data_IF_884760529317
#
_entry.id   IF_884760529317
#
_cell.length_a   1.000
_cell.length_b   1.000
_cell.length_c   1.000
_cell.angle_alpha   90.00
_cell.angle_beta   90.00
_cell.angle_gamma   90.00
#
_symmetry.space_group_name_H-M   'P 1'
#
loop_
_entity.id
_entity.type
_entity.pdbx_description
1 polymer ?
#
# COMPACT_ATOMS: atom_id res chain seq x y z
N UNK A 1 58.79 3.08 -0.76
CA UNK A 1 57.89 3.06 -1.78
C UNK A 1 56.16 3.74 -1.13
N UNK A 2 55.32 4.64 -1.51
CA UNK A 2 54.52 5.09 -1.20
C UNK A 2 53.65 3.93 -1.25
N UNK A 3 52.35 3.54 -0.72
CA UNK A 3 51.03 2.36 -0.67
C UNK A 3 50.31 3.08 -1.82
N UNK A 4 50.08 2.03 -2.64
CA UNK A 4 49.14 2.06 -3.81
C UNK A 4 47.90 2.18 -3.32
N UNK A 5 47.41 3.08 -3.07
CA UNK A 5 45.59 3.43 -2.82
C UNK A 5 45.43 2.37 -4.17
N UNK A 6 44.72 1.65 -4.93
CA UNK A 6 43.74 0.98 -5.57
C UNK A 6 42.42 2.02 -5.52
N UNK A 7 42.37 2.98 -6.56
CA UNK A 7 41.34 3.39 -6.54
C UNK A 7 40.01 2.52 -6.38
N UNK A 8 39.18 2.51 -5.53
CA UNK A 8 38.02 1.83 -5.12
C UNK A 8 36.96 2.20 -6.56
N UNK A 9 36.74 1.44 -7.24
CA UNK A 9 36.05 1.18 -8.49
C UNK A 9 34.74 1.89 -7.87
N UNK A 10 34.05 3.03 -8.64
CA UNK A 10 33.11 3.30 -8.04
C UNK A 10 31.56 2.51 -8.66
N UNK A 11 31.09 1.76 -8.11
CA UNK A 11 29.57 0.53 -8.21
C UNK A 11 28.83 1.71 -9.18
N UNK A 12 29.14 0.95 -10.39
CA UNK A 12 28.32 1.54 -11.76
C UNK A 12 26.76 1.48 -11.38
N UNK A 13 26.31 0.81 -10.50
CA UNK A 13 24.78 0.66 -10.04
C UNK A 13 24.28 1.67 -9.07
N UNK A 14 25.06 1.94 -8.16
CA UNK A 14 25.02 3.01 -7.20
C UNK A 14 23.85 3.75 -7.53
N UNK A 15 23.69 4.74 -8.66
CA UNK A 15 22.87 5.29 -8.52
C UNK A 15 21.44 5.13 -8.83
N UNK A 16 21.88 3.60 -9.77
CA UNK A 16 20.29 2.96 -9.88
C UNK A 16 19.87 2.14 -8.56
N UNK A 17 20.58 2.04 -7.60
CA UNK A 17 20.44 1.23 -6.46
C UNK A 17 19.90 2.40 -5.52
N UNK A 18 20.05 3.84 -5.44
CA UNK A 18 19.49 4.91 -4.40
C UNK A 18 18.25 5.11 -5.49
N UNK A 19 18.10 5.30 -6.44
CA UNK A 19 16.71 5.50 -7.22
C UNK A 19 15.78 4.83 -6.73
N UNK A 20 16.32 3.72 -6.56
CA UNK A 20 15.02 2.48 -6.40
C UNK A 20 14.92 2.39 -5.21
N UNK A 21 15.70 2.63 -3.97
CA UNK A 21 15.48 2.83 -2.71
C UNK A 21 14.74 4.25 -2.51
N UNK A 22 14.90 5.23 -3.26
CA UNK A 22 14.03 6.48 -2.84
C UNK A 22 12.49 6.20 -3.49
N UNK A 23 12.38 5.39 -4.41
CA UNK A 23 11.06 5.20 -4.93
C UNK A 23 10.97 4.66 -3.62
N UNK A 24 11.24 3.55 -3.16
CA UNK A 24 10.59 2.44 -2.21
C UNK A 24 10.08 3.03 -1.12
N UNK A 25 10.74 4.29 -0.71
CA UNK A 25 10.65 5.06 0.77
C UNK A 25 9.22 5.93 0.39
N UNK A 26 9.41 6.40 -0.78
CA UNK A 26 7.87 6.94 -1.66
C UNK A 26 6.38 5.97 -1.44
N UNK A 27 6.66 4.92 -1.62
CA UNK A 27 5.93 3.66 -2.08
C UNK A 27 5.42 3.62 -0.69
N UNK A 28 6.23 3.70 0.49
CA UNK A 28 5.91 3.05 2.30
C UNK A 28 5.46 4.23 2.56
N UNK A 29 5.96 5.81 2.12
CA UNK A 29 5.17 6.95 2.25
C UNK A 29 3.93 6.73 1.98
N UNK A 30 3.57 6.22 0.71
CA UNK A 30 2.06 6.45 0.23
C UNK A 30 1.46 5.85 0.66
N UNK A 31 1.66 4.49 1.15
CA UNK A 31 0.83 3.23 2.15
C UNK A 31 0.90 4.17 3.68
N UNK A 32 1.68 4.77 3.91
CA UNK A 32 1.12 5.37 5.36
C UNK A 32 -0.06 6.70 5.32
N UNK A 33 0.49 6.82 4.07
CA UNK A 33 -0.49 8.40 3.87
C UNK A 33 -2.24 7.97 3.52
N UNK A 34 -1.95 6.56 2.65
CA UNK A 34 -3.26 5.89 2.55
C UNK A 34 -4.19 5.47 3.40
N UNK A 35 -2.78 4.73 4.48
CA UNK A 35 -3.85 4.59 5.89
C UNK A 35 -4.05 5.72 6.68
N UNK A 36 -3.98 7.04 6.68
CA UNK A 36 -4.10 7.92 7.18
C UNK A 36 -5.72 8.43 6.18
N UNK A 37 -5.44 8.54 5.21
CA UNK A 37 -6.88 9.09 4.36
C UNK A 37 -8.07 7.47 4.69
N UNK A 38 -7.68 6.45 5.16
CA UNK A 38 -8.73 5.48 5.50
C UNK A 38 -9.10 5.82 7.04
N UNK A 39 -8.01 5.92 7.68
CA UNK A 39 -8.89 6.38 9.25
C UNK A 39 -9.08 7.36 9.45
N UNK A 40 -9.23 8.73 8.68
CA UNK A 40 -9.78 9.75 8.66
C UNK A 40 -11.10 9.49 7.85
N UNK A 41 -11.55 8.70 7.22
CA UNK A 41 -12.84 8.22 6.55
C UNK A 41 -12.90 9.28 5.14
N UNK A 42 -11.65 9.33 4.53
CA UNK A 42 -11.53 10.66 3.21
C UNK A 42 -11.46 9.89 2.03
N UNK A 43 -11.63 8.68 2.20
CA UNK A 43 -11.38 7.27 0.55
C UNK A 43 -12.42 8.14 -0.01
N UNK A 44 -13.23 8.69 -0.48
CA UNK A 44 -14.55 8.71 -0.89
C UNK A 44 -14.87 10.22 -1.44
N UNK A 45 -13.84 11.27 -1.19
CA UNK A 45 -14.12 12.54 -0.94
C UNK A 45 -14.19 12.86 -2.60
N UNK A 46 -13.09 12.14 -3.76
CA UNK A 46 -13.23 12.41 -5.05
C UNK A 46 -13.64 11.56 -5.53
N UNK A 47 -14.63 11.53 -6.03
CA UNK A 47 -15.71 10.81 -7.06
C UNK A 47 -15.34 10.61 -8.49
N UNK A 48 -14.53 11.28 -8.54
CA UNK A 48 -14.65 10.98 -10.24
C UNK A 48 -12.89 10.35 -10.80
N UNK A 49 -12.58 9.71 -11.71
CA UNK A 49 -11.10 9.12 -11.58
C UNK A 49 -10.99 10.11 -13.25
N UNK A 50 -9.68 10.85 -12.71
CA UNK A 50 -8.72 11.91 -13.45
C UNK A 50 -7.28 11.72 -13.35
N UNK A 51 -6.69 10.76 -13.43
CA UNK A 51 -5.36 10.19 -13.43
C UNK A 51 -4.56 11.26 -13.93
N UNK A 52 -4.48 12.37 -14.97
CA UNK A 52 -3.61 13.52 -15.18
C UNK A 52 -4.41 14.48 -15.01
N UNK A 53 -5.69 14.91 -15.02
CA UNK A 53 -6.18 15.97 -15.04
C UNK A 53 -6.47 16.61 -13.49
N UNK A 54 -6.56 15.84 -12.39
CA UNK A 54 -6.83 15.77 -11.21
C UNK A 54 -5.01 15.89 -10.36
N UNK A 55 -4.68 16.67 -10.73
CA UNK A 55 -3.10 17.24 -10.32
C UNK A 55 -3.50 18.55 -9.59
N UNK A 56 -3.75 18.94 -10.00
CA UNK A 56 -4.23 20.38 -9.67
C UNK A 56 -5.42 20.39 -8.71
N UNK A 57 -5.34 20.76 -7.46
CA UNK A 57 -6.97 20.83 -6.39
C UNK A 57 -7.68 21.76 -7.17
N UNK A 58 -9.24 21.96 -6.21
CA UNK A 58 -9.63 23.08 -6.69
C UNK A 58 -8.99 24.66 -6.45
N UNK A 59 -8.84 25.36 -7.09
CA UNK A 59 -8.16 26.63 -7.19
C UNK A 59 -9.39 27.92 -6.85
N UNK A 60 -10.37 27.49 -6.92
CA UNK A 60 -11.59 28.82 -6.64
C UNK A 60 -12.94 28.48 -5.72
N UNK A 61 -13.04 29.18 -5.22
CA UNK A 61 -14.35 29.15 -4.41
C UNK A 61 -15.54 27.65 -5.48
N UNK A 62 -15.99 28.41 -6.59
CA UNK A 62 -16.98 27.48 -7.56
C UNK A 62 -16.56 25.88 -7.62
N UNK A 63 -14.64 26.04 -7.72
CA UNK A 63 -14.78 24.69 -8.30
C UNK A 63 -14.43 23.66 -7.09
N UNK A 64 -14.77 24.24 -5.18
CA UNK A 64 -14.82 23.67 -4.23
C UNK A 64 -16.46 23.54 -4.19
N UNK A 65 -16.86 24.21 -4.65
CA UNK A 65 -18.29 24.30 -4.30
C UNK A 65 -18.79 22.60 -5.14
N UNK A 66 -18.56 22.84 -6.74
CA UNK A 66 -18.48 21.76 -7.41
C UNK A 66 -18.20 20.27 -7.24
N UNK A 67 -16.62 20.12 -6.60
CA UNK A 67 -16.45 18.50 -6.40
C UNK A 67 -17.32 18.57 -4.42
N UNK A 68 -17.93 19.47 -3.87
CA UNK A 68 -18.52 19.49 -3.06
C UNK A 68 -20.08 18.59 -3.41
N UNK A 69 -20.57 19.59 -4.64
CA UNK A 69 -21.93 18.79 -4.91
C UNK A 69 -21.71 18.02 -5.20
N UNK A 70 -20.82 17.47 -6.31
CA UNK A 70 -20.54 16.07 -6.53
C UNK A 70 -20.26 14.63 -5.46
N UNK A 71 -19.67 15.07 -4.45
CA UNK A 71 -19.69 14.55 -3.10
C UNK A 71 -21.06 14.16 -2.71
N UNK A 72 -22.07 15.54 -2.30
CA UNK A 72 -23.35 14.86 -1.89
C UNK A 72 -24.26 14.18 -2.31
N UNK A 73 -23.53 13.65 -3.89
CA UNK A 73 -24.32 13.04 -4.42
C UNK A 73 -24.39 11.42 -3.83
N UNK A 74 -23.13 10.87 -3.21
CA UNK A 74 -22.92 9.39 -3.16
C UNK A 74 -23.72 9.42 -1.87
N UNK A 75 -24.11 8.04 -1.37
CA UNK A 75 -24.20 7.58 -0.59
C UNK A 75 -23.59 7.34 1.27
N UNK A 76 -22.51 7.87 0.98
CA UNK A 76 -21.47 8.33 2.42
C UNK A 76 -21.85 9.79 2.82
N UNK A 77 -22.03 10.24 1.96
CA UNK A 77 -22.61 12.02 2.26
C UNK A 77 -24.15 11.90 3.05
N UNK A 78 -25.07 11.26 2.28
CA UNK A 78 -26.17 11.10 2.77
C UNK A 78 -27.17 10.51 4.31
N UNK A 79 -25.93 9.54 4.52
CA UNK A 79 -26.06 8.34 5.32
C UNK A 79 -24.88 8.91 6.65
N UNK A 80 -23.83 9.00 6.40
CA UNK A 80 -22.43 9.42 7.46
C UNK A 80 -22.35 10.78 7.83
N UNK A 81 -22.12 11.88 6.91
CA UNK A 81 -21.69 12.87 6.75
C UNK A 81 -23.29 14.01 5.79
N UNK A 82 -24.43 13.73 6.66
CA UNK A 82 -25.57 14.17 6.34
C UNK A 82 -24.94 16.03 6.92
N UNK A 83 -25.35 17.08 6.23
CA UNK A 83 -25.31 18.11 6.82
C UNK A 83 -23.51 18.88 6.86
N UNK A 84 -22.69 18.13 6.63
CA UNK A 84 -21.05 18.34 6.64
C UNK A 84 -21.35 19.96 6.35
N UNK A 85 -20.04 20.58 6.31
CA UNK A 85 -19.74 21.88 6.04
C UNK A 85 -19.07 21.85 5.03
N UNK A 86 -18.46 22.64 4.10
CA UNK A 86 -17.44 22.89 2.94
C UNK A 86 -16.35 22.68 3.82
N UNK A 87 -16.01 23.16 4.87
CA UNK A 87 -14.68 23.40 5.70
C UNK A 87 -14.27 21.75 5.81
N UNK A 88 -15.43 21.05 6.63
CA UNK A 88 -15.11 20.07 6.68
C UNK A 88 -14.83 18.98 5.51
N UNK A 89 -15.64 19.21 4.74
CA UNK A 89 -15.34 18.53 3.31
C UNK A 89 -13.91 18.80 2.60
N UNK A 90 -13.24 20.08 2.93
CA UNK A 90 -12.44 20.15 2.64
C UNK A 90 -11.17 19.54 3.06
N UNK A 91 -11.18 19.14 4.65
CA UNK A 91 -10.50 18.41 5.17
C UNK A 91 -10.61 16.66 4.96
N UNK A 92 -11.16 16.15 4.79
CA UNK A 92 -11.27 14.97 4.30
C UNK A 92 -10.67 14.91 2.28
N UNK A 93 -11.29 16.03 1.88
CA UNK A 93 -10.46 16.05 0.48
C UNK A 93 -8.93 16.23 0.36
N UNK A 94 -8.68 16.78 1.29
CA UNK A 94 -6.95 17.51 0.98
C UNK A 94 -6.13 16.32 1.34
N UNK A 95 -6.88 14.89 2.50
CA UNK A 95 -5.96 13.40 2.77
C UNK A 95 -6.43 12.83 1.56
N UNK A 96 -7.27 12.29 0.34
CA UNK A 96 -7.27 11.72 -0.68
C UNK A 96 -6.77 12.23 -1.40
N UNK A 97 -6.67 13.79 -1.66
CA UNK A 97 -5.90 14.48 -2.92
C UNK A 97 -4.10 14.30 -2.44
N UNK A 98 -4.02 14.60 -1.55
CA UNK A 98 -2.67 14.35 -0.99
C UNK A 98 -1.85 12.58 -1.28
N UNK A 99 -2.63 11.49 -0.66
CA UNK A 99 -2.55 10.23 -1.63
C UNK A 99 -2.82 10.01 -3.06
N UNK A 100 -3.78 10.69 -3.66
CA UNK A 100 -3.73 10.89 -5.09
C UNK A 100 -2.26 11.66 -5.87
N UNK A 101 -2.30 12.17 -5.41
CA UNK A 101 -0.81 13.43 -5.97
C UNK A 101 0.32 12.91 -5.16
N UNK A 102 0.67 12.18 -3.88
CA UNK A 102 1.64 11.27 -4.06
C UNK A 102 1.89 9.99 -4.91
N UNK A 103 0.72 9.41 -5.29
CA UNK A 103 0.96 8.31 -5.84
C UNK A 103 1.01 8.69 -7.73
N UNK A 104 0.68 9.82 -8.08
CA UNK A 104 1.40 10.19 -9.29
C UNK A 104 3.20 11.04 -9.35
N UNK A 105 3.21 11.39 -8.15
CA UNK A 105 4.82 11.66 -8.00
C UNK A 105 5.56 10.35 -8.33
N UNK A 106 4.76 9.46 -7.16
CA UNK A 106 5.56 7.94 -7.53
C UNK A 106 6.18 7.50 -8.92
N UNK A 107 4.55 7.87 -9.48
CA UNK A 107 4.65 7.42 -10.92
C UNK A 107 6.08 7.94 -11.34
N UNK A 108 6.11 9.25 -11.55
CA UNK A 108 7.12 10.11 -12.10
C UNK A 108 8.41 9.48 -11.63
N UNK A 109 8.65 9.94 -10.41
CA UNK A 109 9.99 9.21 -9.82
C UNK A 109 10.40 8.04 -9.92
N UNK A 110 9.58 7.54 -10.21
CA UNK A 110 9.77 5.99 -11.33
C UNK A 110 9.98 5.80 -12.06
N UNK A 111 8.62 6.54 -13.56
CA UNK A 111 9.31 6.53 -15.05
C UNK A 111 10.37 7.53 -15.82
N UNK A 112 10.58 8.74 -15.09
CA UNK A 112 11.41 9.48 -15.56
C UNK A 112 13.15 9.15 -15.51
N UNK A 113 13.91 8.15 -13.94
CA UNK A 113 15.23 8.12 -14.10
C UNK A 113 14.95 6.68 -15.13
N UNK A 114 14.14 5.90 -15.08
CA UNK A 114 14.16 4.41 -15.53
C UNK A 114 13.97 4.63 -16.64
N UNK A 115 13.29 5.50 -17.57
CA UNK A 115 14.18 5.71 -19.18
C UNK A 115 14.97 6.64 -19.68
N UNK A 116 15.43 7.27 -18.45
CA UNK A 116 16.78 7.93 -18.48
C UNK A 116 18.43 6.95 -18.18
N UNK A 117 18.04 5.83 -17.68
CA UNK A 117 18.76 4.74 -17.46
C UNK A 117 18.95 3.95 -18.48
N UNK A 118 17.92 4.09 -18.89
CA UNK A 118 17.79 2.32 -20.42
C UNK A 118 18.13 3.38 -22.18
N UNK A 119 17.83 4.83 -22.20
CA UNK A 119 18.28 5.33 -22.63
C UNK A 119 19.76 5.50 -22.86
N UNK A 120 19.98 6.05 -21.68
CA UNK A 120 21.70 5.63 -21.71
C UNK A 120 22.59 4.57 -21.97
N UNK A 121 21.80 3.21 -21.62
CA UNK A 121 22.36 2.02 -21.83
C UNK A 121 23.04 1.37 -20.36
N UNK A 122 22.62 2.20 -19.48
CA UNK A 122 23.01 2.19 -18.15
C UNK A 122 22.40 0.87 -17.29
N UNK A 123 21.58 0.25 -18.05
CA UNK A 123 20.71 -0.92 -17.61
C UNK A 123 20.86 -2.29 -18.47
N UNK A 124 20.97 -3.53 -17.96
CA UNK A 124 21.14 -4.71 -18.74
C UNK A 124 19.41 -4.84 -19.47
N UNK A 125 19.53 -5.26 -20.34
CA UNK A 125 18.12 -5.30 -21.52
C UNK A 125 17.28 -6.11 -20.08
N UNK A 126 18.07 -7.63 -19.84
CA UNK A 126 16.90 -7.93 -18.78
C UNK A 126 16.14 -7.40 -17.21
N UNK A 127 17.41 -6.70 -17.01
CA UNK A 127 16.54 -5.98 -15.69
C UNK A 127 16.04 -4.26 -16.21
N UNK A 128 15.80 -4.15 -17.43
CA UNK A 128 15.17 -3.29 -18.08
C UNK A 128 13.56 -3.15 -18.29
N UNK A 129 13.68 -4.75 -18.77
CA UNK A 129 12.47 -5.24 -18.74
C UNK A 129 11.91 -5.82 -17.35
N UNK A 130 12.02 -5.93 -16.10
CA UNK A 130 11.95 -6.29 -15.17
C UNK A 130 11.74 -4.94 -14.74
N UNK A 131 11.89 -4.17 -14.63
CA UNK A 131 11.67 -2.70 -13.81
C UNK A 131 10.63 -1.83 -14.94
N UNK A 132 10.31 -1.99 -15.88
CA UNK A 132 9.37 -1.85 -17.23
C UNK A 132 8.18 -2.42 -16.84
N UNK A 133 7.69 -4.28 -16.50
CA UNK A 133 6.99 -4.94 -15.62
C UNK A 133 6.84 -4.08 -14.36
N UNK A 134 7.63 -3.96 -13.69
CA UNK A 134 7.41 -3.15 -12.26
C UNK A 134 6.60 -1.54 -12.50
N UNK A 135 6.75 -1.13 -13.09
CA UNK A 135 6.26 0.41 -13.86
C UNK A 135 4.91 0.09 -14.15
N UNK A 136 4.67 -1.33 -14.36
CA UNK A 136 3.01 -1.79 -15.03
C UNK A 136 2.55 -2.01 -14.20
N UNK A 137 3.17 -2.96 -13.20
CA UNK A 137 2.07 -2.91 -12.21
C UNK A 137 1.99 -2.44 -11.07
N UNK A 138 2.82 -0.75 -10.90
CA UNK A 138 2.44 0.04 -10.07
C UNK A 138 1.39 1.10 -11.10
N UNK A 139 0.85 0.88 -12.48
CA UNK A 139 0.31 1.54 -13.49
C UNK A 139 -1.31 0.98 -13.38
N UNK A 140 -1.06 -0.70 -12.71
CA UNK A 140 -2.46 -1.74 -12.59
C UNK A 140 -2.34 -0.78 -10.84
N UNK A 141 -1.82 -0.70 -10.66
CA UNK A 141 -2.28 -0.59 -8.60
C UNK A 141 -2.78 0.68 -8.55
N UNK A 142 -3.07 1.81 -9.34
CA UNK A 142 -3.79 2.85 -9.72
C UNK A 142 -5.09 2.37 -10.43
N UNK A 143 -5.44 1.90 -11.32
CA UNK A 143 -6.71 1.16 -11.47
C UNK A 143 -7.47 0.51 -10.55
N UNK A 144 -6.47 -0.38 -9.70
CA UNK A 144 -7.16 -1.18 -8.36
C UNK A 144 -7.63 -0.40 -7.72
N UNK A 145 -6.47 0.72 -7.27
CA UNK A 145 -7.71 1.76 -6.40
C UNK A 145 -8.67 2.25 -6.72
N UNK A 146 -8.32 2.80 -8.24
CA UNK A 146 -10.01 3.47 -8.32
C UNK A 146 -10.95 2.26 -8.69
N UNK A 147 -11.08 0.84 -8.75
CA UNK A 147 -11.90 0.11 -8.69
C UNK A 147 -12.26 -0.02 -7.57
N UNK A 148 -11.18 0.07 -6.06
CA UNK A 148 -11.63 -0.25 -5.12
C UNK A 148 -12.80 1.11 -4.53
N UNK A 149 -12.34 2.61 -4.86
CA UNK A 149 -12.86 3.33 -4.61
C UNK A 149 -14.79 3.82 -5.25
N UNK A 150 -14.32 2.92 -6.53
CA UNK A 150 -16.03 2.85 -7.55
C UNK A 150 -16.63 2.36 -6.25
N UNK A 151 -16.15 1.26 -5.55
CA UNK A 151 -17.44 0.35 -4.96
C UNK A 151 -18.27 1.15 -3.66
N UNK A 152 -17.39 2.03 -3.22
CA UNK A 152 -18.60 3.40 -2.11
C UNK A 152 -19.02 3.90 -2.64
N UNK A 153 -19.12 4.40 -4.33
CA UNK A 153 -19.81 5.80 -4.70
C UNK A 153 -21.08 5.45 -5.31
N UNK A 154 -21.57 4.11 -5.25
CA UNK A 154 -23.00 3.90 -5.44
C UNK A 154 -24.03 2.80 -4.36
N UNK A 155 -23.74 2.59 -4.01
CA UNK A 155 -24.33 1.50 -3.16
C UNK A 155 -23.80 1.15 -1.85
N UNK A 156 -22.80 1.57 -1.36
CA UNK A 156 -21.78 1.35 -0.09
C UNK A 156 -21.59 2.40 0.41
N UNK A 157 -21.38 3.11 2.04
CA UNK A 157 -21.08 4.33 2.66
C UNK A 157 -19.50 3.79 2.60
N UNK A 158 -19.08 2.76 2.77
CA UNK A 158 -17.22 2.46 2.65
C UNK A 158 -16.87 1.69 1.25
N UNK A 159 -15.48 1.77 1.22
CA UNK A 159 -14.98 1.02 0.47
C UNK A 159 -15.22 -0.10 0.41
N UNK A 160 -15.20 -1.53 -0.59
CA UNK A 160 -15.49 -2.66 0.09
C UNK A 160 -13.74 -3.46 0.26
N UNK A 161 -13.93 -4.20 1.66
CA UNK A 161 -12.99 -4.60 1.98
C UNK A 161 -12.01 -5.29 1.47
N UNK A 162 -12.75 -6.11 0.69
CA UNK A 162 -11.60 -6.86 -0.41
C UNK A 162 -11.00 -6.27 -1.60
N UNK A 163 -11.70 -5.34 -1.96
CA UNK A 163 -10.86 -4.38 -2.74
C UNK A 163 -9.87 -3.64 -2.42
N UNK A 164 -9.94 -3.46 -1.23
CA UNK A 164 -9.07 -2.67 0.14
C UNK A 164 -8.14 -3.60 0.01
N UNK A 165 -8.08 -5.05 0.64
CA UNK A 165 -7.17 -6.22 0.57
C UNK A 165 -6.58 -6.00 -0.56
N UNK A 166 -6.91 -6.36 -1.49
CA UNK A 166 -6.24 -6.25 -2.88
C UNK A 166 -5.25 -5.32 -3.15
N UNK A 167 -5.83 -4.29 -3.19
CA UNK A 167 -4.90 -2.63 -3.31
C UNK A 167 -4.26 -2.89 -1.92
N UNK A 168 -3.89 -2.82 -1.42
CA UNK A 168 -2.89 -2.90 0.01
C UNK A 168 -1.84 -4.05 -0.14
N UNK A 169 -2.36 -5.51 -0.49
CA UNK A 169 -1.42 -6.11 -0.54
C UNK A 169 -0.52 -6.11 -1.98
N UNK A 170 -1.39 -5.72 -3.21
CA UNK A 170 -0.29 -5.63 -3.86
C UNK A 170 0.47 -3.98 -4.10
N UNK A 171 0.16 -3.54 -2.98
CA UNK A 171 1.09 -1.88 -2.65
C UNK A 171 2.28 -2.41 -2.00
N UNK A 172 2.24 -3.19 -0.80
CA UNK A 172 3.54 -4.10 -0.33
C UNK A 172 4.22 -5.27 -1.02
N UNK A 173 3.50 -6.13 -2.21
CA UNK A 173 4.08 -6.42 -2.98
C UNK A 173 4.65 -5.74 -4.28
N UNK A 174 4.53 -4.45 -4.58
CA UNK A 174 5.20 -3.40 -5.43
C UNK A 174 6.53 -3.20 -4.33
N UNK A 175 6.45 -2.62 -3.09
CA UNK A 175 7.45 -2.09 -2.38
C UNK A 175 8.60 -3.83 -1.84
N UNK A 176 8.32 -4.71 -2.00
CA UNK A 176 9.07 -6.04 -1.85
C UNK A 176 9.80 -5.94 -3.19
N UNK A 177 9.19 -6.03 -4.33
CA UNK A 177 9.79 -6.15 -5.82
C UNK A 177 10.78 -4.74 -5.94
N UNK A 178 10.28 -3.74 -5.39
CA UNK A 178 11.33 -2.60 -5.63
C UNK A 178 12.69 -2.67 -4.24
N UNK A 179 12.22 -3.13 -3.70
CA UNK A 179 13.72 -3.34 -2.40
C UNK A 179 14.27 -4.51 -3.12
N UNK A 180 13.49 -5.71 -3.42
CA UNK A 180 14.32 -7.53 -4.20
C UNK A 180 15.11 -6.65 -5.55
N UNK A 181 14.80 -5.78 -5.86
CA UNK A 181 15.46 -5.05 -7.51
C UNK A 181 16.90 -4.60 -7.02
N UNK A 182 16.08 -3.45 -6.10
CA UNK A 182 17.68 -2.87 -5.64
C UNK A 182 18.84 -3.71 -4.97
N UNK A 183 17.94 -4.77 -4.29
CA UNK A 183 19.38 -5.65 -3.63
C UNK A 183 19.88 -6.70 -4.42
N UNK A 184 19.00 -6.60 -5.74
CA UNK A 184 19.45 -7.89 -6.58
C UNK A 184 20.44 -7.02 -7.78
N UNK A 185 20.48 -5.68 -7.76
CA UNK A 185 22.04 -5.46 -8.45
C UNK A 185 23.07 -5.85 -8.63
N UNK A 186 23.60 -6.32 -9.25
CA UNK A 186 25.15 -6.34 -9.52
C UNK A 186 25.98 -5.38 -8.74
N UNK A 187 26.78 -5.30 -7.85
CA UNK A 187 27.59 -4.67 -7.26
C UNK A 187 28.74 -5.19 -7.14
N UNK A 188 30.13 -4.40 -7.16
CA UNK A 188 31.20 -5.11 -7.14
C UNK A 188 31.22 -6.36 -6.16
N UNK A 189 31.94 -7.39 -6.70
CA UNK A 189 31.97 -8.79 -6.67
C UNK A 189 32.97 -8.49 -4.85
N UNK A 190 32.55 -8.26 -3.92
CA UNK A 190 32.97 -9.34 -2.59
C UNK A 190 32.64 -10.66 -2.75
N UNK A 191 33.06 -11.39 -3.48
CA UNK A 191 32.64 -12.89 -3.63
C UNK A 191 33.24 -13.82 -2.28
N UNK A 192 32.04 -13.43 -1.11
CA UNK A 192 32.30 -14.10 0.35
C UNK A 192 31.07 -15.64 -0.35
N UNK A 193 31.83 -16.39 -0.02
CA UNK A 193 31.07 -18.17 -0.64
C UNK A 193 30.11 -17.83 0.47
N UNK A 194 28.42 -18.08 0.25
CA UNK A 194 27.22 -18.29 0.97
C UNK A 194 28.13 -19.99 2.34
N UNK A 195 26.86 -19.14 3.16
CA UNK A 195 27.83 -19.77 4.43
C UNK A 195 26.78 -21.32 4.24
N UNK A 196 27.16 -22.63 5.37
CA UNK A 196 26.46 -23.83 4.64
C UNK A 196 24.89 -24.15 5.36
N UNK A 197 24.46 -22.83 6.33
CA UNK A 197 23.73 -22.84 6.57
C UNK A 197 22.66 -22.27 6.07
N UNK A 198 22.38 -21.96 4.85
CA UNK A 198 21.95 -20.56 3.99
C UNK A 198 20.75 -21.00 3.47
N UNK A 199 19.96 -22.60 3.58
CA UNK A 199 19.07 -23.19 2.81
C UNK A 199 17.62 -23.42 4.12
N UNK A 200 18.09 -23.45 5.50
CA UNK A 200 17.62 -23.31 6.41
C UNK A 200 16.87 -21.86 7.28
N UNK A 201 18.04 -20.72 6.72
CA UNK A 201 17.60 -19.48 7.01
C UNK A 201 16.83 -18.91 5.70
N UNK A 202 17.06 -19.46 4.35
CA UNK A 202 16.23 -18.93 3.34
C UNK A 202 14.84 -19.71 3.31
N UNK A 203 14.14 -20.63 3.75
CA UNK A 203 12.91 -21.23 4.11
C UNK A 203 12.09 -20.43 4.92
N UNK A 204 12.79 -20.52 6.34
CA UNK A 204 12.13 -19.56 7.07
C UNK A 204 12.10 -17.96 6.91
N UNK A 205 12.82 -17.30 6.41
CA UNK A 205 12.30 -16.05 5.85
C UNK A 205 11.93 -15.73 4.87
N UNK A 206 11.81 -17.07 4.42
CA UNK A 206 10.35 -17.23 3.34
C UNK A 206 9.23 -17.08 3.75
N UNK A 207 9.34 -18.39 4.97
CA UNK A 207 8.31 -18.45 5.73
C UNK A 207 7.28 -17.21 6.25
N UNK A 208 8.46 -16.42 7.26
CA UNK A 208 8.01 -14.99 7.85
C UNK A 208 7.54 -14.28 6.70
N UNK A 209 7.88 -14.20 5.47
CA UNK A 209 7.64 -13.16 4.32
C UNK A 209 6.10 -13.56 4.11
N UNK A 210 5.89 -14.87 3.61
CA UNK A 210 3.98 -15.25 3.65
C UNK A 210 3.65 -14.65 4.22
N UNK A 211 4.33 -15.30 6.35
CA UNK A 211 3.10 -14.92 7.38
C UNK A 211 2.82 -13.52 7.44
N UNK A 212 3.87 -11.92 7.26
CA UNK A 212 4.08 -10.88 6.86
C UNK A 212 2.74 -10.45 5.75
N UNK A 213 2.75 -11.16 4.13
CA UNK A 213 1.72 -10.44 3.42
C UNK A 213 0.35 -11.31 3.81
N UNK A 214 0.70 -12.47 4.25
CA UNK A 214 -0.56 -12.75 5.31
C UNK A 214 -1.40 -11.56 6.20
N UNK A 215 -0.80 -11.42 7.02
CA UNK A 215 -1.08 -10.38 8.33
C UNK A 215 -1.45 -8.89 7.26
N UNK A 216 -0.70 -8.98 6.59
CA UNK A 216 -1.66 -7.54 5.58
C UNK A 216 -2.50 -7.59 4.48
N UNK A 217 -3.22 -8.82 4.79
CA UNK A 217 -4.31 -9.08 4.25
C UNK A 217 -5.23 -9.11 4.84
N UNK A 218 -5.35 -9.60 6.08
CA UNK A 218 -6.07 -9.63 7.52
C UNK A 218 -5.78 -8.48 8.22
N UNK A 219 -4.96 -7.51 8.15
CA UNK A 219 -5.16 -6.13 8.61
C UNK A 219 -5.68 -5.27 7.55
N UNK A 220 -5.95 -5.32 6.15
CA UNK A 220 -6.21 -4.77 5.43
C UNK A 220 -8.52 -5.32 5.58
N UNK A 221 -8.48 -6.47 6.00
CA UNK A 221 -10.14 -6.91 6.50
C UNK A 221 -10.39 -6.13 7.31
N UNK A 222 -9.48 -6.04 8.35
CA UNK A 222 -9.58 -5.55 9.79
C UNK A 222 -10.02 -3.73 9.44
N UNK A 223 -9.22 -3.22 8.58
CA UNK A 223 -8.79 -2.05 8.48
C UNK A 223 -10.35 -1.51 7.50
N UNK A 224 -10.71 -2.30 6.45
CA UNK A 224 -12.06 -2.03 5.83
C UNK A 224 -13.37 -2.22 6.62
N UNK A 225 -13.43 -3.17 7.27
CA UNK A 225 -14.67 -3.49 7.99
C UNK A 225 -14.70 -2.72 9.51
N UNK A 226 -14.03 -1.58 9.54
CA UNK A 226 -13.58 -0.99 10.90
C UNK A 226 -13.45 -1.85 12.27
N UNK A 227 -13.33 -3.15 12.15
CA UNK A 227 -12.68 -4.07 13.07
C UNK A 227 -12.00 -3.69 14.28
N UNK A 228 -11.55 -3.12 13.80
CA UNK A 228 -10.45 -2.66 15.28
C UNK A 228 -11.08 -1.83 15.83
N UNK A 229 -12.13 -1.17 15.63
CA UNK A 229 -13.20 0.04 16.19
C UNK A 229 -14.27 -1.08 17.87
N UNK A 230 -14.12 -2.50 17.10
CA UNK A 230 -15.57 -2.77 17.68
C UNK A 230 -14.67 -3.58 19.38
N UNK A 231 -13.50 -4.48 19.15
CA UNK A 231 -12.80 -5.10 20.17
C UNK A 231 -11.65 -4.53 20.67
N UNK A 232 -11.92 -3.44 21.36
CA UNK A 232 -10.38 -2.77 22.02
C UNK A 232 -9.55 -3.41 23.20
N UNK A 233 -9.83 -4.47 23.32
CA UNK A 233 -8.96 -4.56 24.72
C UNK A 233 -7.79 -5.49 24.27
N UNK A 234 -6.72 -5.60 25.27
CA UNK A 234 -6.09 -5.89 24.98
C UNK A 234 -4.97 -6.44 26.23
N UNK A 235 -4.72 -8.10 26.37
CA UNK A 235 -4.18 -8.83 25.38
C UNK A 235 -5.53 -9.38 25.06
N UNK A 236 -6.74 -9.65 25.95
CA UNK A 236 -7.71 -10.49 26.29
C UNK A 236 -8.62 -9.37 24.94
N UNK A 237 -9.73 -10.33 24.31
CA UNK A 237 -10.40 -10.03 23.20
C UNK A 237 -12.07 -10.30 24.18
N UNK A 238 -12.63 -8.69 24.58
CA UNK A 238 -13.65 -8.61 25.65
C UNK A 238 -13.46 -9.13 26.81
N UNK A 239 -12.54 -9.28 27.11
CA UNK A 239 -12.03 -10.67 28.57
C UNK A 239 -12.15 -12.17 28.55
N UNK A 240 -11.79 -12.41 27.00
CA UNK A 240 -11.85 -13.71 26.64
C UNK A 240 -10.39 -13.50 26.02
N UNK A 241 -9.82 -15.11 26.32
CA UNK A 241 -8.56 -15.69 25.10
C UNK A 241 -9.31 -15.85 23.92
N UNK A 242 -10.08 -16.33 24.09
CA UNK A 242 -11.07 -16.68 22.55
C UNK A 242 -12.55 -16.43 22.80
N UNK A 243 -13.06 -15.61 21.86
CA UNK A 243 -14.24 -14.64 21.92
C UNK A 243 -15.21 -15.56 21.78
N UNK A 244 -16.68 -15.75 22.26
CA UNK A 244 -17.96 -16.64 22.01
C UNK A 244 -18.31 -16.68 20.39
N UNK A 245 -18.38 -15.30 19.93
CA UNK A 245 -18.57 -14.98 18.61
C UNK A 245 -18.51 -15.25 17.41
N UNK A 246 -17.29 -16.09 17.21
CA UNK A 246 -16.30 -17.12 16.41
C UNK A 246 -17.14 -17.85 15.98
N UNK A 247 -17.05 -17.56 14.28
CA UNK A 247 -17.97 -18.52 13.64
C UNK A 247 -19.05 -18.86 13.44
N UNK A 248 -19.43 -17.77 13.91
CA UNK A 248 -21.51 -17.76 14.02
C UNK A 248 -22.04 -17.74 12.87
N UNK A 249 -21.55 -17.24 11.38
CA UNK A 249 -22.43 -17.42 10.35
C UNK A 249 -22.22 -18.50 9.75
N UNK A 250 -23.08 -18.53 8.71
CA UNK A 250 -23.64 -19.63 7.68
C UNK A 250 -23.62 -19.39 6.40
N UNK A 251 -22.70 -19.65 5.40
CA UNK A 251 -21.53 -20.54 5.81
C UNK A 251 -20.45 -20.42 6.35
N UNK A 252 -19.82 -21.35 6.79
CA UNK A 252 -18.71 -21.30 7.85
C UNK A 252 -17.46 -20.16 7.34
N UNK A 253 -17.35 -20.39 6.22
CA UNK A 253 -16.28 -19.46 5.84
C UNK A 253 -16.68 -17.67 5.30
N UNK A 254 -17.67 -17.79 5.41
CA UNK A 254 -17.48 -16.25 5.34
C UNK A 254 -17.47 -15.54 6.87
N UNK A 255 -17.42 -16.50 7.90
CA UNK A 255 -17.00 -15.37 8.94
C UNK A 255 -15.44 -15.22 8.94
N UNK A 256 -14.43 -15.95 7.93
CA UNK A 256 -12.98 -15.43 7.53
C UNK A 256 -13.07 -14.09 7.35
N UNK A 257 -14.13 -13.44 6.67
CA UNK A 257 -14.23 -12.36 5.91
C UNK A 257 -15.24 -11.40 6.30
N UNK A 258 -16.20 -11.54 6.91
CA UNK A 258 -17.33 -10.69 6.97
C UNK A 258 -17.83 -11.14 8.45
N UNK A 259 -17.07 -11.81 9.49
CA UNK A 259 -17.50 -11.65 10.50
C UNK A 259 -16.29 -11.08 11.35
N UNK A 260 -16.48 -9.35 12.00
CA UNK A 260 -15.93 -8.24 12.44
C UNK A 260 -15.10 -9.00 13.57
N UNK A 261 -15.73 -10.10 14.21
CA UNK A 261 -14.75 -10.83 15.68
C UNK A 261 -13.59 -11.60 14.95
N UNK A 262 -14.12 -12.44 14.18
CA UNK A 262 -13.69 -13.30 13.42
C UNK A 262 -12.16 -12.90 12.77
N UNK A 263 -12.83 -11.63 11.96
CA UNK A 263 -11.42 -11.10 11.39
C UNK A 263 -10.13 -10.14 12.23
N UNK A 264 -11.20 -9.74 13.00
CA UNK A 264 -9.95 -8.94 14.43
C UNK A 264 -9.07 -10.20 15.13
N UNK A 265 -9.88 -11.09 15.24
CA UNK A 265 -9.09 -12.37 16.13
C UNK A 265 -7.92 -13.10 15.38
N UNK A 266 -8.48 -13.39 14.06
CA UNK A 266 -7.47 -13.60 12.74
C UNK A 266 -5.99 -12.68 13.06
N UNK A 267 -6.12 -11.54 12.70
CA UNK A 267 -5.25 -10.82 12.99
C UNK A 267 -4.56 -10.69 14.01
N UNK A 268 -5.22 -10.47 15.24
CA UNK A 268 -4.10 -10.86 16.72
C UNK A 268 -3.41 -11.88 16.50
N UNK A 269 -4.60 -12.98 16.02
CA UNK A 269 -3.58 -14.05 16.57
C UNK A 269 -2.50 -14.10 16.07
N UNK A 270 -2.38 -14.26 14.48
CA UNK A 270 -1.33 -14.03 13.64
C UNK A 270 -0.07 -13.05 14.09
N UNK A 271 -0.66 -12.29 14.40
CA UNK A 271 0.43 -10.98 14.84
C UNK A 271 1.46 -11.70 15.82
N UNK A 272 0.85 -12.34 17.16
CA UNK A 272 1.42 -12.94 17.72
C UNK A 272 2.69 -14.47 17.45
N UNK A 273 1.77 -14.87 16.42
CA UNK A 273 2.70 -15.90 15.30
C UNK A 273 3.75 -15.66 15.17
N UNK A 274 3.75 -14.44 14.45
CA UNK A 274 4.52 -13.64 13.72
C UNK A 274 5.88 -13.13 15.09
N UNK A 275 5.50 -12.70 15.73
CA UNK A 275 6.24 -11.91 16.79
C UNK A 275 7.21 -13.13 17.50
N UNK A 276 6.50 -14.01 17.77
CA UNK A 276 7.26 -15.69 18.08
C UNK A 276 8.25 -16.44 17.42
N UNK A 277 7.84 -16.01 15.98
CA UNK A 277 8.64 -16.52 14.87
C UNK A 277 10.18 -16.13 14.66
#
# INVERSE_FOLDING_TARGET
MPDGLTPTLADPMRAIRWWLYGVAALVFALIVVGGATRLTDSGLSITEWRPLMGILPPLSDADWQDVFQKYRQIPEYHIVNRGMSLDAFKFIFWWEWAHRFLARMVGFAFAIPLVYFVVRRRLPAAFSWKLAGLFMLGGMQGAIGWYMVSSGLVDRIDVSHYRLALHLTVAFLILALLLWSAWTLPGPSTAVAPPQHTTRFRRAAQALLALIFLQVVLGALVAGMKAGLAHNTWPLMDGQLIPSGLLVMTPWYLNLFENVMTVQFNHRLLAYVITLA
#
